data_IF_101691908090
#
_entry.id   IF_101691908090
#
_cell.length_a   1.000
_cell.length_b   1.000
_cell.length_c   1.000
_cell.angle_alpha   90.00
_cell.angle_beta   90.00
_cell.angle_gamma   90.00
#
_symmetry.space_group_name_H-M   'P 1'
#
loop_
_entity.id
_entity.type
_entity.pdbx_description
1 polymer ?
#
# COMPACT_ATOMS: atom_id res chain seq x y z
N UNK A 1 2.70 -13.65 15.45
CA UNK A 1 2.65 -13.60 16.41
C UNK A 1 4.28 -14.18 16.98
N UNK A 2 4.94 -15.01 16.52
CA UNK A 2 5.84 -15.61 17.06
C UNK A 2 7.02 -14.19 16.33
N UNK A 3 7.25 -13.65 15.73
CA UNK A 3 8.42 -12.52 15.35
C UNK A 3 8.36 -11.94 16.53
N UNK A 4 7.14 -11.32 16.82
CA UNK A 4 6.80 -10.13 17.72
C UNK A 4 7.46 -10.46 19.36
N UNK A 5 7.33 -11.85 19.51
CA UNK A 5 8.06 -12.56 20.55
C UNK A 5 9.31 -12.46 20.68
N UNK A 6 9.72 -12.95 19.86
CA UNK A 6 10.96 -13.20 19.20
C UNK A 6 11.68 -11.69 19.51
N UNK A 7 11.08 -10.91 18.62
CA UNK A 7 11.43 -9.57 18.59
C UNK A 7 11.48 -8.85 20.11
N UNK A 8 10.53 -8.56 20.80
CA UNK A 8 10.29 -8.47 22.41
C UNK A 8 11.46 -9.00 23.26
N UNK A 9 11.72 -10.71 23.05
CA UNK A 9 13.22 -11.33 24.05
C UNK A 9 14.13 -10.31 23.73
N UNK A 10 14.42 -10.22 22.25
CA UNK A 10 15.91 -9.10 22.12
C UNK A 10 16.14 -7.99 22.22
N UNK A 11 14.87 -7.25 23.07
CA UNK A 11 14.71 -5.97 23.07
C UNK A 11 14.07 -4.47 21.86
N UNK A 12 13.41 -5.20 20.99
CA UNK A 12 12.43 -4.80 20.25
C UNK A 12 10.77 -4.70 20.69
N UNK A 13 11.00 -3.85 19.71
CA UNK A 13 9.37 -3.58 19.75
C UNK A 13 8.62 -4.97 19.40
N UNK A 14 7.19 -5.22 19.55
CA UNK A 14 6.47 -6.40 19.30
C UNK A 14 6.56 -6.28 17.45
N UNK A 15 5.75 -5.47 17.40
CA UNK A 15 5.46 -5.06 15.47
C UNK A 15 6.71 -4.39 15.01
N UNK A 16 7.16 -4.30 13.89
CA UNK A 16 8.48 -3.86 13.15
C UNK A 16 8.30 -2.90 13.19
N UNK A 17 9.42 -2.01 13.31
CA UNK A 17 9.90 -0.70 13.49
C UNK A 17 9.28 0.40 12.16
N UNK A 18 8.84 -0.21 10.56
CA UNK A 18 8.73 0.30 9.79
C UNK A 18 6.72 0.36 10.25
N UNK A 19 6.31 -0.58 10.57
CA UNK A 19 4.84 -0.66 11.28
C UNK A 19 4.69 0.16 11.61
N UNK A 20 5.32 0.76 13.36
CA UNK A 20 5.23 1.62 13.87
C UNK A 20 5.24 3.08 13.40
N UNK A 21 6.09 3.12 12.79
CA UNK A 21 6.74 4.76 12.07
C UNK A 21 5.86 5.19 10.92
N UNK A 22 5.56 4.18 10.19
CA UNK A 22 4.99 4.61 9.34
C UNK A 22 3.42 3.97 9.26
N UNK A 23 2.55 3.42 10.06
CA UNK A 23 1.57 2.86 10.29
C UNK A 23 0.36 4.16 10.48
N UNK A 24 -0.73 4.37 10.52
CA UNK A 24 -1.71 5.11 10.81
C UNK A 24 -2.43 5.02 11.90
N UNK A 25 -1.55 4.84 13.38
CA UNK A 25 -2.53 4.27 14.19
C UNK A 25 -3.35 5.27 15.13
N UNK A 26 -4.47 5.28 15.56
CA UNK A 26 -5.26 6.55 16.06
C UNK A 26 -4.57 7.16 17.39
N UNK A 27 -4.44 7.73 17.84
CA UNK A 27 -3.95 8.18 19.18
C UNK A 27 -5.56 8.29 19.88
N UNK A 28 -5.77 7.46 21.58
CA UNK A 28 -6.81 7.46 21.83
C UNK A 28 -7.37 8.31 22.50
N UNK A 29 -7.43 9.57 21.52
CA UNK A 29 -8.29 11.24 22.08
C UNK A 29 -9.22 11.39 21.10
N UNK A 30 -9.91 12.05 21.28
CA UNK A 30 -11.22 12.37 20.29
C UNK A 30 -10.38 13.40 19.17
N UNK A 31 -9.54 14.05 19.37
CA UNK A 31 -9.04 14.44 18.01
C UNK A 31 -8.43 12.93 17.26
N UNK A 32 -7.65 12.53 17.92
CA UNK A 32 -6.75 11.51 17.47
C UNK A 32 -7.80 10.90 16.69
N UNK A 33 -9.00 10.28 16.70
CA UNK A 33 -9.87 9.27 16.63
C UNK A 33 -10.38 10.51 15.55
N UNK A 34 -11.08 11.62 15.11
CA UNK A 34 -11.19 12.47 14.04
C UNK A 34 -10.21 13.07 13.60
N UNK A 35 -8.91 12.71 13.49
CA UNK A 35 -7.68 12.34 12.17
C UNK A 35 -7.79 11.50 11.48
N UNK A 36 -7.99 10.12 12.38
CA UNK A 36 -8.06 8.66 11.84
C UNK A 36 -9.56 8.88 10.78
N UNK A 37 -10.51 8.81 10.93
CA UNK A 37 -11.17 9.19 9.93
C UNK A 37 -11.03 10.21 8.80
N UNK A 38 -10.51 11.13 9.13
CA UNK A 38 -10.02 12.39 8.14
C UNK A 38 -9.11 11.08 7.22
N UNK A 39 -8.36 10.49 7.67
CA UNK A 39 -7.13 10.15 6.80
C UNK A 39 -7.95 8.79 5.91
N UNK A 40 -8.71 8.13 6.79
CA UNK A 40 -9.71 7.23 6.08
C UNK A 40 -10.41 7.64 4.77
N UNK A 41 -11.57 8.77 4.91
CA UNK A 41 -12.07 9.40 3.94
C UNK A 41 -10.99 10.27 3.09
N UNK A 42 -9.58 10.63 3.51
CA UNK A 42 -8.89 11.64 2.30
C UNK A 42 -8.01 10.40 2.07
N UNK A 43 -7.93 9.15 2.15
CA UNK A 43 -7.69 7.77 1.35
C UNK A 43 -8.33 7.31 0.53
N UNK A 44 -9.64 7.62 0.34
CA UNK A 44 -10.71 6.72 -0.28
C UNK A 44 -11.31 8.02 -1.79
N UNK A 45 -10.97 8.91 -1.13
CA UNK A 45 -11.48 9.52 -2.18
C UNK A 45 -9.81 10.29 -2.92
N UNK A 46 -8.64 10.46 -2.20
CA UNK A 46 -7.48 10.53 -3.15
C UNK A 46 -6.84 9.19 -3.69
N UNK A 47 -7.78 8.09 -3.80
CA UNK A 47 -7.61 6.51 -4.71
C UNK A 47 -8.77 6.15 -5.10
N UNK A 48 -9.36 6.85 -5.85
CA UNK A 48 -10.51 6.62 -6.71
C UNK A 48 -10.72 4.97 -7.67
N UNK A 49 -9.67 4.84 -7.99
CA UNK A 49 -9.25 2.89 -8.37
C UNK A 49 -9.69 1.90 -7.12
N UNK A 50 -9.41 2.50 -6.00
CA UNK A 50 -9.30 1.34 -5.28
C UNK A 50 -10.68 1.87 -4.52
N UNK A 51 -11.38 2.93 -4.41
CA UNK A 51 -12.87 3.26 -3.85
C UNK A 51 -13.82 2.56 -5.13
N UNK A 52 -13.51 2.81 -6.83
CA UNK A 52 -14.39 1.72 -7.70
C UNK A 52 -14.31 0.52 -7.00
N UNK A 53 -13.38 -0.23 -6.60
CA UNK A 53 -13.06 -1.12 -6.89
C UNK A 53 -13.83 -1.94 -5.78
N UNK A 54 -13.82 -1.11 -4.41
CA UNK A 54 -14.59 -1.40 -3.38
C UNK A 54 -16.01 -1.46 -3.82
N UNK A 55 -16.43 -0.52 -4.18
CA UNK A 55 -17.64 -0.64 -4.36
C UNK A 55 -18.36 -1.20 -5.54
N UNK A 56 -17.89 -1.98 -6.09
CA UNK A 56 -18.28 -2.93 -7.33
C UNK A 56 -18.62 -4.03 -6.64
N UNK A 57 -16.94 -4.30 -5.72
CA UNK A 57 -17.06 -5.84 -4.47
C UNK A 57 -18.43 -5.53 -3.67
N UNK A 58 -18.61 -4.19 -2.98
CA UNK A 58 -19.88 -4.31 -2.34
C UNK A 58 -21.35 -4.20 -3.12
N UNK A 59 -21.53 -4.24 -4.41
CA UNK A 59 -22.75 -4.36 -5.18
C UNK A 59 -22.51 -5.46 -5.24
N UNK A 60 -21.40 -6.47 -5.59
CA UNK A 60 -21.34 -7.66 -6.12
C UNK A 60 -21.70 -8.99 -5.08
N UNK A 61 -21.34 -8.24 -3.98
CA UNK A 61 -21.67 -8.77 -2.56
C UNK A 61 -23.34 -8.98 -2.23
N UNK A 62 -23.74 -7.79 -2.11
CA UNK A 62 -25.15 -7.50 -1.91
C UNK A 62 -26.16 -8.09 -2.97
N UNK A 63 -25.48 -8.18 -4.16
CA UNK A 63 -26.31 -8.62 -5.58
C UNK A 63 -26.25 -10.32 -5.38
N UNK A 64 -25.30 -10.85 -5.06
CA UNK A 64 -24.61 -12.40 -4.62
C UNK A 64 -25.79 -12.85 -3.13
N UNK A 65 -25.50 -11.93 -2.09
CA UNK A 65 -26.25 -12.40 -1.11
C UNK A 65 -27.76 -12.41 -1.19
N UNK A 66 -28.31 -11.03 -2.13
CA UNK A 66 -29.35 -10.99 -2.23
C UNK A 66 -30.24 -12.30 -2.64
N UNK A 67 -29.16 -12.81 -3.78
CA UNK A 67 -29.84 -13.81 -4.60
C UNK A 67 -29.61 -15.33 -4.40
N UNK A 68 -28.91 -15.52 -3.54
CA UNK A 68 -28.50 -16.92 -2.92
C UNK A 68 -28.88 -16.91 -1.03
N UNK A 69 -28.73 -15.97 -0.38
CA UNK A 69 -29.16 -16.03 0.89
C UNK A 69 -28.06 -16.47 1.99
N UNK A 70 -26.88 -16.93 1.31
CA UNK A 70 -25.63 -17.92 1.93
C UNK A 70 -24.33 -16.55 1.98
N UNK A 71 -24.00 -17.27 3.40
CA UNK A 71 -22.37 -16.49 3.59
C UNK A 71 -21.44 -17.28 3.24
N UNK A 72 -21.60 -18.24 3.02
CA UNK A 72 -20.39 -19.01 2.93
C UNK A 72 -20.24 -20.21 1.83
N UNK A 73 -20.45 -19.44 0.95
CA UNK A 73 -19.97 -19.48 -0.67
C UNK A 73 -18.55 -19.28 -1.12
N UNK A 74 -17.68 -19.45 -1.55
CA UNK A 74 -16.13 -19.08 -1.86
C UNK A 74 -16.26 -17.86 -2.86
N UNK A 75 -17.01 -17.17 -3.38
CA UNK A 75 -17.10 -15.97 -4.09
C UNK A 75 -17.56 -14.61 -3.23
N UNK A 76 -18.42 -15.33 -2.39
CA UNK A 76 -18.39 -14.47 -1.35
C UNK A 76 -17.64 -14.18 -0.15
N UNK A 77 -17.22 -15.16 0.32
CA UNK A 77 -16.01 -15.34 0.94
C UNK A 77 -14.95 -14.40 0.66
N UNK A 78 -14.98 -14.36 -0.26
CA UNK A 78 -13.62 -13.76 -1.35
C UNK A 78 -14.07 -12.52 -1.12
N UNK A 79 -15.07 -11.94 -1.25
CA UNK A 79 -15.55 -10.20 -1.51
C UNK A 79 -15.51 -10.07 -0.50
N UNK A 80 -15.94 -10.66 0.65
CA UNK A 80 -15.50 -10.26 2.25
C UNK A 80 -14.28 -10.03 2.44
N UNK A 81 -13.60 -11.28 2.18
CA UNK A 81 -11.78 -10.90 2.64
C UNK A 81 -11.26 -9.49 2.07
N UNK A 82 -11.13 -9.71 0.66
CA UNK A 82 -10.99 -8.30 -0.34
C UNK A 82 -11.61 -7.26 0.44
N UNK A 83 -12.78 -7.08 0.76
CA UNK A 83 -13.14 -5.77 1.03
C UNK A 83 -12.84 -5.43 3.15
N UNK A 84 -12.69 -6.63 3.92
CA UNK A 84 -12.46 -6.13 5.20
C UNK A 84 -10.50 -6.26 4.76
N UNK A 85 -9.60 -6.59 4.02
CA UNK A 85 -8.40 -6.24 3.70
C UNK A 85 -8.05 -4.71 3.09
N UNK A 86 -9.38 -4.45 1.90
CA UNK A 86 -8.87 -2.95 1.59
C UNK A 86 -9.27 -2.03 2.59
N UNK A 87 -10.55 -1.95 3.39
CA UNK A 87 -10.62 -1.07 4.78
C UNK A 87 -9.92 -1.53 5.37
N UNK A 88 -9.02 -2.16 5.78
CA UNK A 88 -7.94 -2.48 6.55
C UNK A 88 -6.78 -1.34 6.47
N UNK A 89 -6.28 -1.76 4.79
CA UNK A 89 -5.21 -1.00 4.23
C UNK A 89 -5.55 0.41 4.63
N UNK A 90 -6.35 1.07 4.04
CA UNK A 90 -6.72 2.29 3.91
C UNK A 90 -6.78 2.98 5.44
N UNK A 91 -7.25 2.03 6.19
CA UNK A 91 -7.64 2.40 7.51
C UNK A 91 -5.72 3.00 8.65
N UNK A 92 -4.93 1.47 7.93
CA UNK A 92 -3.84 1.34 8.85
C UNK A 92 -2.80 1.78 7.72
N UNK A 93 -2.54 2.24 7.00
CA UNK A 93 -1.57 2.11 5.45
C UNK A 93 -1.59 3.26 4.56
N UNK A 94 -0.59 3.66 4.46
CA UNK A 94 -0.56 5.10 3.34
C UNK A 94 -0.77 4.21 2.14
N UNK A 95 -1.81 4.61 1.06
CA UNK A 95 -1.81 4.40 -0.49
C UNK A 95 -1.16 6.01 -0.98
N UNK A 96 -1.31 5.55 -2.71
CA UNK A 96 -0.76 6.76 -3.79
C UNK A 96 0.80 7.03 -3.15
N UNK A 97 1.73 6.32 -2.95
CA UNK A 97 2.96 6.88 -2.85
C UNK A 97 3.69 6.56 -4.44
N UNK A 98 3.85 5.82 -4.74
CA UNK A 98 4.45 4.56 -5.85
C UNK A 98 3.74 3.32 -6.23
N UNK A 99 2.33 3.07 -5.78
CA UNK A 99 1.41 1.85 -6.21
C UNK A 99 1.59 0.23 -5.25
N UNK A 100 3.03 0.28 -5.08
CA UNK A 100 3.08 -0.40 -4.07
C UNK A 100 2.57 -1.54 -3.30
N UNK A 101 1.97 -0.48 -2.46
CA UNK A 101 1.07 -0.84 -1.27
C UNK A 101 0.09 -1.02 -1.95
N UNK A 102 -0.80 -0.87 -2.57
CA UNK A 102 -1.98 -0.85 -3.50
C UNK A 102 -1.86 -2.16 -4.80
N UNK A 103 -0.83 -2.74 -5.16
CA UNK A 103 -1.15 -3.54 -6.36
C UNK A 103 -1.36 -4.41 -5.87
N UNK A 104 -1.32 -5.28 -4.61
CA UNK A 104 -1.60 -6.22 -4.61
C UNK A 104 -3.23 -6.57 -4.38
N UNK A 105 -3.91 -5.28 -3.86
CA UNK A 105 -5.71 -5.33 -3.67
C UNK A 105 -6.24 -4.74 -5.03
N UNK A 106 -5.41 -4.22 -6.17
CA UNK A 106 -6.33 -4.05 -7.54
C UNK A 106 -5.86 -5.54 -8.09
N UNK A 107 -4.81 -6.37 -8.38
CA UNK A 107 -4.65 -7.58 -8.50
C UNK A 107 -5.98 -8.26 -7.84
N UNK A 108 -5.94 -8.25 -6.75
CA UNK A 108 -7.14 -9.28 -5.55
C UNK A 108 -8.73 -8.50 -5.82
N UNK A 109 -8.57 -7.27 -6.43
CA UNK A 109 -10.03 -6.59 -6.53
C UNK A 109 -10.50 -7.20 -7.75
N UNK A 110 -9.93 -7.15 -8.61
CA UNK A 110 -9.94 -7.19 -10.35
C UNK A 110 -10.49 -8.76 -10.25
N UNK A 111 -9.31 -9.45 -9.72
CA UNK A 111 -9.80 -10.95 -10.09
C UNK A 111 -11.15 -11.97 -9.14
N UNK A 112 -11.45 -10.96 -7.76
CA UNK A 112 -12.23 -11.23 -7.04
C UNK A 112 -13.99 -10.72 -7.70
N UNK A 113 -13.94 -9.87 -8.42
CA UNK A 113 -14.99 -8.91 -9.04
C UNK A 113 -15.28 -9.76 -10.64
N UNK A 114 -14.06 -9.94 -10.89
CA UNK A 114 -14.37 -10.88 -12.01
C UNK A 114 -15.23 -12.14 -12.03
N UNK A 115 -14.54 -13.38 -11.26
CA UNK A 115 -15.36 -14.33 -10.72
C UNK A 115 -17.06 -13.97 -10.45
N UNK A 116 -17.09 -12.56 -9.34
CA UNK A 116 -18.51 -12.09 -8.87
C UNK A 116 -19.39 -11.72 -9.99
N UNK A 117 -18.95 -11.36 -11.38
CA UNK A 117 -19.68 -10.39 -12.50
C UNK A 117 -19.82 -12.49 -13.53
N UNK A 118 -18.80 -12.82 -13.75
CA UNK A 118 -18.58 -13.55 -14.66
C UNK A 118 -19.47 -14.52 -14.98
N UNK A 119 -20.74 -15.01 -14.09
CA UNK A 119 -21.65 -16.10 -13.87
C UNK A 119 -22.92 -15.17 -14.23
N UNK A 120 -23.25 -14.12 -14.42
CA UNK A 120 -23.47 -13.39 -14.77
C UNK A 120 -23.51 -12.66 -16.24
N UNK A 121 -22.86 -12.38 -17.02
CA UNK A 121 -22.14 -12.13 -18.26
C UNK A 121 -23.17 -13.03 -19.30
N UNK A 122 -23.96 -12.20 -20.24
CA UNK A 122 -24.89 -13.22 -21.25
C UNK A 122 -23.29 -13.51 -21.97
N UNK A 123 -23.72 -15.00 -22.39
CA UNK A 123 -22.63 -15.91 -23.29
C UNK A 123 -22.74 -15.12 -24.80
N UNK A 124 -23.04 -14.59 -25.09
CA UNK A 124 -23.54 -13.85 -26.43
C UNK A 124 -23.92 -12.11 -26.18
N UNK A 125 -23.01 -11.31 -26.35
CA UNK A 125 -23.68 -9.99 -26.56
C UNK A 125 -23.54 -9.64 -27.90
N UNK A 126 -25.23 -9.52 -27.96
CA UNK A 126 -25.71 -9.18 -29.52
C UNK A 126 -25.53 -7.19 -29.03
N UNK A 127 -25.63 -6.63 -29.86
CA UNK A 127 -25.40 -4.94 -30.44
C UNK A 127 -26.30 -4.99 -31.56
N UNK A 128 -27.52 -4.34 -30.94
CA UNK A 128 -28.44 -4.10 -31.70
C UNK A 128 -29.20 -2.91 -32.11
N UNK A 129 -28.56 -2.20 -33.49
CA UNK A 129 -28.35 -0.90 -33.84
C UNK A 129 -29.63 -0.26 -34.09
N UNK A 130 -30.62 -0.10 -33.27
CA UNK A 130 -31.96 0.45 -33.09
C UNK A 130 -31.38 1.68 -32.40
N UNK A 131 -32.10 2.82 -33.40
CA UNK A 131 -32.23 4.09 -32.62
C UNK A 131 -32.63 4.29 -30.93
N UNK A 132 -33.80 4.02 -30.95
CA UNK A 132 -34.28 3.97 -29.43
C UNK A 132 -33.09 3.32 -28.62
N UNK A 133 -32.14 2.67 -28.88
CA UNK A 133 -31.35 1.90 -27.68
C UNK A 133 -30.17 2.90 -27.70
N UNK A 134 -30.06 4.28 -28.50
CA UNK A 134 -29.03 4.48 -28.56
C UNK A 134 -28.47 5.76 -27.09
N UNK A 135 -29.61 5.87 -26.14
CA UNK A 135 -29.39 6.77 -25.22
C UNK A 135 -28.78 5.71 -23.85
N UNK A 136 -29.45 4.34 -24.04
CA UNK A 136 -28.54 3.16 -23.33
C UNK A 136 -27.50 2.74 -23.59
N UNK A 137 -26.77 2.73 -24.75
CA UNK A 137 -25.76 2.62 -25.27
C UNK A 137 -24.52 3.55 -24.97
N UNK A 138 -24.78 4.76 -24.93
CA UNK A 138 -24.42 6.01 -24.02
C UNK A 138 -24.07 5.72 -23.18
N UNK A 139 -25.37 5.66 -22.28
CA UNK A 139 -25.03 5.46 -20.71
C UNK A 139 -24.30 4.19 -20.66
N UNK A 140 -24.15 3.38 -20.89
CA UNK A 140 -23.49 2.02 -20.64
C UNK A 140 -22.32 2.39 -20.75
N UNK A 141 -21.41 3.04 -21.91
CA UNK A 141 -20.36 3.14 -22.57
C UNK A 141 -19.98 4.25 -21.69
N UNK A 142 -20.34 5.52 -21.17
CA UNK A 142 -20.16 6.08 -20.03
C UNK A 142 -19.93 5.79 -18.59
N UNK A 143 -20.28 4.76 -18.17
CA UNK A 143 -20.38 4.00 -16.68
C UNK A 143 -19.27 2.87 -16.93
N UNK A 144 -19.13 2.24 -18.06
CA UNK A 144 -17.54 1.49 -18.44
C UNK A 144 -16.33 2.73 -18.21
N UNK A 145 -17.14 3.60 -19.04
CA UNK A 145 -15.51 4.62 -18.69
C UNK A 145 -15.32 5.14 -17.59
N UNK A 146 -16.34 5.19 -17.03
CA UNK A 146 -15.95 6.01 -15.75
C UNK A 146 -15.49 4.92 -14.26
N UNK A 147 -15.71 3.46 -14.86
CA UNK A 147 -15.38 2.53 -13.78
C UNK A 147 -14.07 2.19 -14.38
N UNK A 148 -13.67 2.29 -15.56
CA UNK A 148 -12.46 1.61 -16.00
C UNK A 148 -11.39 2.84 -16.26
N UNK A 149 -11.77 4.59 -16.34
CA UNK A 149 -10.68 5.13 -16.63
C UNK A 149 -9.54 5.36 -15.20
N UNK A 150 -10.37 5.65 -13.55
CA UNK A 150 -9.36 5.47 -13.08
C UNK A 150 -8.19 4.28 -12.55
N UNK A 151 -8.48 3.04 -12.98
CA UNK A 151 -7.86 1.79 -12.68
C UNK A 151 -6.62 1.84 -14.24
N UNK A 152 -7.26 2.45 -15.21
CA UNK A 152 -6.25 2.54 -16.39
C UNK A 152 -5.37 3.84 -16.34
N UNK A 153 -5.90 4.78 -15.58
CA UNK A 153 -4.95 5.92 -15.34
C UNK A 153 -3.52 5.53 -14.17
N UNK A 154 -4.44 5.22 -13.36
CA UNK A 154 -3.20 4.34 -12.26
C UNK A 154 -2.57 3.07 -12.81
N UNK A 155 -2.87 2.27 -13.87
CA UNK A 155 -2.03 1.14 -14.21
C UNK A 155 -1.34 1.91 -15.57
N UNK A 156 -1.79 2.92 -16.49
CA UNK A 156 -0.66 3.45 -17.49
C UNK A 156 0.83 4.70 -16.53
N UNK A 157 -0.27 5.10 -15.13
CA UNK A 157 1.30 5.45 -14.28
C UNK A 157 1.88 4.68 -13.54
N UNK A 158 1.82 3.38 -13.54
CA UNK A 158 2.57 2.44 -13.12
C UNK A 158 3.27 1.83 -13.67
N UNK A 159 3.33 1.71 -15.07
CA UNK A 159 3.92 1.30 -16.49
C UNK A 159 4.62 2.47 -16.44
N UNK A 160 4.67 3.62 -16.85
CA UNK A 160 5.65 4.65 -16.97
C UNK A 160 6.22 5.04 -15.83
N UNK A 161 6.19 4.96 -15.07
CA UNK A 161 6.96 5.64 -13.68
C UNK A 161 7.86 4.42 -13.22
N UNK A 162 7.64 3.60 -13.45
CA UNK A 162 8.42 2.16 -12.71
C UNK A 162 9.59 1.81 -13.38
N UNK A 163 9.47 1.67 -14.51
CA UNK A 163 11.30 1.62 -14.86
C UNK A 163 11.90 2.74 -14.83
N UNK A 164 11.53 3.81 -14.59
CA UNK A 164 12.14 5.34 -14.63
C UNK A 164 12.85 5.21 -12.73
N UNK A 165 11.52 4.45 -11.87
CA UNK A 165 12.40 4.68 -10.75
C UNK A 165 13.05 3.88 -10.58
N UNK A 166 12.73 2.17 -10.91
CA UNK A 166 14.16 1.39 -11.04
C UNK A 166 15.53 1.92 -11.68
N UNK A 167 15.50 2.87 -12.49
CA UNK A 167 16.41 3.37 -13.24
C UNK A 167 16.92 4.31 -12.10
N UNK A 168 16.40 5.28 -11.82
CA UNK A 168 16.51 6.14 -10.40
C UNK A 168 17.50 5.23 -9.37
N UNK A 169 16.78 4.14 -8.78
CA UNK A 169 17.45 3.03 -8.11
C UNK A 169 19.12 2.63 -8.63
N UNK A 170 18.83 2.27 -9.69
CA UNK A 170 20.55 1.47 -10.19
C UNK A 170 21.38 2.72 -10.04
N UNK A 171 20.46 4.17 -10.76
CA UNK A 171 21.72 5.41 -10.86
C UNK A 171 21.84 5.95 -9.39
N UNK A 172 21.27 5.53 -8.21
CA UNK A 172 21.44 6.49 -6.95
C UNK A 172 21.94 5.35 -5.83
N UNK A 173 20.94 4.46 -5.61
CA UNK A 173 21.25 3.90 -4.17
C UNK A 173 22.92 2.77 -4.38
N UNK A 174 22.02 1.93 -5.71
CA UNK A 174 22.91 1.14 -6.14
C UNK A 174 24.42 1.53 -6.63
N UNK A 175 24.49 2.59 -7.28
CA UNK A 175 25.90 3.44 -7.14
C UNK A 175 26.72 3.65 -5.83
N UNK A 176 25.86 4.25 -5.28
CA UNK A 176 26.20 4.48 -3.40
C UNK A 176 26.27 3.57 -3.00
N UNK A 177 25.79 2.57 -2.96
CA UNK A 177 26.30 1.24 -2.47
C UNK A 177 27.41 0.83 -3.22
N UNK A 178 27.94 0.48 -4.30
CA UNK A 178 29.01 0.37 -5.27
C UNK A 178 30.46 0.91 -3.95
N UNK A 179 30.17 2.51 -3.86
CA UNK A 179 31.06 3.53 -4.05
C UNK A 179 31.81 2.97 -1.87
N UNK A 180 30.03 3.07 -1.60
CA UNK A 180 30.56 2.81 0.33
C UNK A 180 31.36 0.87 0.20
N UNK A 181 30.89 0.12 -0.96
CA UNK A 181 31.82 -1.34 -0.71
C UNK A 181 33.27 -1.13 -0.95
N UNK A 182 33.93 -0.25 -1.75
CA UNK A 182 35.29 -0.16 -2.08
C UNK A 182 35.63 0.92 -1.21
N UNK A 183 34.85 2.12 -0.11
CA UNK A 183 36.33 3.09 0.35
C UNK A 183 35.35 3.00 1.65
N UNK A 184 34.81 1.93 2.36
CA UNK A 184 33.57 2.33 3.67
C UNK A 184 33.50 1.38 4.11
N UNK A 185 34.29 -0.27 4.03
CA UNK A 185 34.19 -1.55 4.34
C UNK A 185 34.35 -1.46 5.74
N UNK A 186 33.44 -1.99 7.31
CA UNK A 186 33.67 -1.99 8.26
C UNK A 186 33.55 -0.53 8.81
N UNK A 187 32.83 0.54 8.24
CA UNK A 187 32.88 1.61 8.47
C UNK A 187 31.34 2.14 8.93
N UNK A 188 31.19 3.23 10.26
CA UNK A 188 29.85 3.79 10.24
C UNK A 188 29.41 4.40 9.07
N UNK A 189 28.14 4.23 8.95
CA UNK A 189 27.30 5.23 7.48
C UNK A 189 26.25 5.87 7.86
N UNK A 190 25.78 6.87 7.78
CA UNK A 190 24.69 7.52 8.20
C UNK A 190 23.56 7.27 7.23
N UNK A 191 22.68 6.88 6.93
CA UNK A 191 22.07 6.66 5.18
C UNK A 191 20.00 7.08 6.09
N UNK A 192 19.41 7.31 4.70
CA UNK A 192 18.15 7.49 4.56
C UNK A 192 17.65 6.18 4.15
N UNK A 193 18.27 5.30 2.77
CA UNK A 193 17.83 4.33 2.08
C UNK A 193 19.19 3.34 2.32
N UNK A 194 18.76 2.38 3.09
CA UNK A 194 19.19 1.52 4.27
C UNK A 194 19.57 0.07 3.15
N UNK A 195 18.38 -0.18 2.16
CA UNK A 195 18.64 -1.61 1.42
C UNK A 195 19.61 -2.13 0.73
N UNK A 196 20.13 -1.18 -0.48
CA UNK A 196 21.34 -1.47 -1.51
C UNK A 196 22.77 -1.44 -1.12
N UNK A 197 23.00 -0.53 0.21
CA UNK A 197 23.96 0.12 0.56
C UNK A 197 24.59 -1.19 1.64
N UNK A 198 24.03 -1.71 2.30
CA UNK A 198 23.36 -2.65 3.56
C UNK A 198 23.77 -3.97 2.76
N UNK A 199 22.94 -4.46 1.61
CA UNK A 199 23.12 -5.91 1.13
C UNK A 199 24.77 -5.53 0.47
N UNK A 200 25.49 -4.39 -0.28
CA UNK A 200 26.10 -4.66 -0.95
C UNK A 200 27.92 -4.44 -0.59
N UNK A 201 27.46 -3.43 0.67
CA UNK A 201 28.83 -3.42 1.62
C UNK A 201 28.31 -3.57 3.19
N UNK A 202 29.65 -4.13 3.73
CA UNK A 202 29.63 -4.13 5.11
C UNK A 202 29.79 -3.24 5.72
N UNK A 203 28.85 -2.59 6.26
CA UNK A 203 28.78 -1.04 6.81
C UNK A 203 28.03 -1.24 7.65
N UNK A 204 28.55 -0.31 9.25
CA UNK A 204 28.16 0.06 10.50
C UNK A 204 26.64 1.20 9.88
N UNK A 205 25.70 0.40 9.34
CA UNK A 205 24.68 1.68 9.10
C UNK A 205 23.75 2.33 10.30
N UNK A 206 23.85 3.49 10.66
CA UNK A 206 22.80 4.14 10.80
C UNK A 206 21.73 4.54 10.05
N UNK A 207 20.40 4.00 10.28
CA UNK A 207 19.61 4.18 9.25
C UNK A 207 18.61 5.35 9.95
N UNK A 208 18.65 6.73 9.48
CA UNK A 208 18.32 7.80 9.82
C UNK A 208 16.67 7.82 9.75
N UNK A 209 16.05 6.81 8.88
CA UNK A 209 14.50 6.63 9.17
C UNK A 209 13.87 5.68 9.94
N UNK A 210 14.82 5.01 11.04
CA UNK A 210 14.53 4.23 12.01
C UNK A 210 14.27 2.79 12.02
N UNK A 211 13.98 2.50 10.59
CA UNK A 211 13.51 0.88 10.56
C UNK A 211 14.35 0.00 10.50
N UNK A 212 16.02 0.31 10.47
CA UNK A 212 16.92 -0.97 11.02
C UNK A 212 17.41 -0.48 12.39
N UNK A 213 16.85 0.50 13.09
CA UNK A 213 17.66 0.95 14.13
C UNK A 213 16.71 1.19 15.09
N UNK A 214 16.57 0.65 16.57
CA UNK A 214 15.78 1.34 17.26
C UNK A 214 15.84 2.50 18.47
N UNK A 215 16.99 2.81 18.53
CA UNK A 215 17.39 3.85 18.86
C UNK A 215 16.78 4.91 18.43
N UNK A 216 16.67 4.68 16.88
CA UNK A 216 16.15 5.88 16.09
C UNK A 216 14.60 6.30 16.20
N UNK A 217 13.95 4.90 15.93
CA UNK A 217 12.46 4.48 16.13
C UNK A 217 12.38 4.92 17.57
N UNK A 218 13.00 4.72 18.46
CA UNK A 218 12.43 5.47 19.98
C UNK A 218 12.49 6.94 19.99
N UNK A 219 13.47 7.50 19.55
CA UNK A 219 13.43 9.11 19.31
C UNK A 219 12.51 9.40 18.71
N UNK A 220 12.05 9.10 17.59
CA UNK A 220 10.92 9.27 16.25
C UNK A 220 9.67 9.12 16.95
N UNK A 221 9.35 7.77 17.09
CA UNK A 221 8.13 8.06 18.06
C UNK A 221 7.97 9.22 19.13
N UNK A 222 8.77 9.23 19.88
CA UNK A 222 8.62 10.55 21.08
C UNK A 222 8.91 11.69 20.21
N UNK A 223 8.78 12.00 19.29
CA UNK A 223 8.69 13.06 18.55
C UNK A 223 9.84 13.68 18.72
N UNK A 224 11.03 13.54 19.11
CA UNK A 224 12.31 13.89 19.98
C UNK A 224 13.68 13.58 19.00
N UNK A 225 13.58 12.87 17.78
CA UNK A 225 14.38 12.99 16.90
C UNK A 225 15.49 14.20 16.06
N UNK A 226 16.31 14.74 16.62
CA UNK A 226 16.79 16.18 15.87
C UNK A 226 17.77 15.88 15.48
N UNK A 227 18.81 17.20 14.97
CA UNK A 227 20.12 17.05 14.60
C UNK A 227 20.73 16.91 15.05
N UNK A 228 20.72 17.10 16.52
CA UNK A 228 21.91 17.00 18.16
C UNK A 228 21.32 15.25 18.55
N UNK A 229 20.54 14.39 18.50
CA UNK A 229 20.77 12.99 18.50
C UNK A 229 20.89 12.36 17.65
N UNK A 230 21.34 12.73 15.82
CA UNK A 230 21.68 12.35 15.43
C UNK A 230 23.54 12.43 15.35
N UNK A 231 24.01 13.41 15.76
CA UNK A 231 24.93 13.90 16.07
C UNK A 231 25.65 12.35 16.82
N UNK A 232 24.91 12.67 18.37
CA UNK A 232 25.14 11.71 19.14
C UNK A 232 25.41 10.51 19.00
N UNK A 233 24.53 9.87 17.95
CA UNK A 233 23.89 8.51 17.66
C UNK A 233 25.22 8.04 16.44
N UNK A 234 25.67 9.15 15.45
CA UNK A 234 26.37 8.94 14.71
C UNK A 234 28.06 8.74 15.69
N UNK A 235 28.54 9.27 16.87
CA UNK A 235 29.58 9.41 17.45
C UNK A 235 29.83 8.31 17.96
N UNK A 236 28.59 7.63 18.30
CA UNK A 236 28.86 6.44 19.15
C UNK A 236 29.38 5.16 18.17
N UNK A 237 29.26 5.15 16.89
CA UNK A 237 29.39 4.31 16.11
C UNK A 237 30.35 4.65 15.22
N UNK A 238 31.83 3.21 15.19
CA UNK A 238 33.39 3.13 14.99
C UNK A 238 33.38 3.05 13.58
#
# INVERSE_FOLDING_TARGET
>A
MIYGLISVSKGWYFFPNPVLLKGNIPELSLIGIGKFFYHFFAQLVGNPHLFILILLALFSFIFRFDKQKVLWKEPIIMLVIFISTALFHISFAGLGWFYRYEAYLMALGIFVIALGICEYLPEKASINFNKALLPKYIATGILILFITLPLAIRGFGGLIFTPQATRNIYGQQYQMALFLKKFYQGKAVAANDIGAISYLADIDCLDLWGLGNLEVAKLKMKRNYKTQQIYNLTKKRK
#
